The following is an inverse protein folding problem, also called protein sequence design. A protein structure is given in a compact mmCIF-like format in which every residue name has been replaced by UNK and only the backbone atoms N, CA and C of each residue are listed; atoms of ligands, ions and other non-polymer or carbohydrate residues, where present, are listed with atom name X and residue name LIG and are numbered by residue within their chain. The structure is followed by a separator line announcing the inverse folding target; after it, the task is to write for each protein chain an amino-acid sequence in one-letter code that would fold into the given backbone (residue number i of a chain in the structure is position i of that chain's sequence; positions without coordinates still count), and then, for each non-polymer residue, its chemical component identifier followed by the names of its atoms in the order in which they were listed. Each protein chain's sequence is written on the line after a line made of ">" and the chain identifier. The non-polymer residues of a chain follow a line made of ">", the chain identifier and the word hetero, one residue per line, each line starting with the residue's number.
data_IF_585251439344
#
_entry.id   IF_585251439344
#
_cell.length_a   1.000
_cell.length_b   1.000
_cell.length_c   1.000
_cell.angle_alpha   90.00
_cell.angle_beta   90.00
_cell.angle_gamma   90.00
#
_symmetry.space_group_name_H-M   'P 1'
#
loop_
_entity.id
_entity.type
_entity.pdbx_description
1 polymer ?
#
# COMPACT_ATOMS: atom_id res chain seq x y z
N UNK A 1 -1.83 -31.43 14.71
CA UNK A 1 -1.54 -31.47 12.79
C UNK A 1 -3.06 -31.74 12.70
N UNK A 2 -3.80 -30.72 11.48
CA UNK A 2 -4.85 -30.67 10.80
C UNK A 2 -4.18 -31.19 9.50
N UNK A 3 -5.61 -32.67 9.06
CA UNK A 3 -4.61 -33.12 7.59
C UNK A 3 -5.11 -31.92 6.78
N UNK A 4 -3.83 -31.32 6.30
CA UNK A 4 -4.20 -30.29 4.92
C UNK A 4 -4.42 -30.75 3.98
N UNK A 5 -5.71 -31.24 3.27
CA UNK A 5 -6.02 -31.35 1.83
C UNK A 5 -4.91 -30.83 0.80
N UNK A 6 -4.69 -32.09 0.15
CA UNK A 6 -4.00 -31.90 -1.13
C UNK A 6 -4.26 -30.74 -1.82
N UNK A 7 -5.75 -30.80 -2.04
CA UNK A 7 -6.38 -29.64 -2.94
C UNK A 7 -5.82 -27.96 -2.92
N UNK A 8 -5.75 -27.57 -1.48
CA UNK A 8 -5.29 -26.18 -0.93
C UNK A 8 -3.94 -25.37 -1.01
N UNK A 9 -3.57 -25.17 -1.93
CA UNK A 9 -2.45 -24.49 -2.34
C UNK A 9 -2.33 -23.70 -3.11
N UNK A 10 -1.37 -22.77 -3.56
CA UNK A 10 -0.85 -21.83 -4.37
C UNK A 10 -0.11 -22.60 -5.37
N UNK A 11 -0.02 -23.49 -5.63
CA UNK A 11 1.27 -24.66 -6.63
C UNK A 11 2.36 -24.13 -6.06
N UNK A 12 2.99 -24.48 -7.49
CA UNK A 12 4.55 -23.52 -7.45
C UNK A 12 4.12 -21.81 -7.64
N UNK A 13 5.15 -21.40 -6.62
CA UNK A 13 4.93 -19.72 -6.22
C UNK A 13 6.27 -19.18 -6.31
N UNK A 14 6.33 -18.07 -7.48
CA UNK A 14 7.63 -17.29 -7.61
C UNK A 14 7.26 -15.65 -7.21
N UNK A 15 8.04 -15.38 -6.15
CA UNK A 15 7.98 -14.76 -5.39
C UNK A 15 8.88 -13.57 -6.15
N UNK A 16 8.38 -12.30 -6.69
CA UNK A 16 8.74 -11.50 -6.74
C UNK A 16 9.72 -10.07 -5.95
N UNK A 17 11.36 -9.97 -6.00
CA UNK A 17 11.56 -8.76 -5.03
C UNK A 17 12.53 -9.77 -3.97
N UNK A 18 13.24 -9.28 -3.19
CA UNK A 18 14.12 -9.21 -1.95
C UNK A 18 13.97 -8.52 -0.95
N UNK A 19 13.07 -8.06 -0.95
CA UNK A 19 12.78 -6.90 0.38
C UNK A 19 11.92 -7.88 1.90
N UNK A 20 11.86 -7.08 2.69
CA UNK A 20 11.56 -7.63 3.88
C UNK A 20 10.02 -8.67 3.25
N UNK A 21 9.42 -7.87 2.91
CA UNK A 21 7.70 -8.20 2.53
C UNK A 21 7.95 -9.53 1.89
N UNK A 22 9.07 -9.46 0.82
CA UNK A 22 9.29 -10.76 0.20
C UNK A 22 9.39 -12.19 0.68
N UNK A 23 10.69 -11.80 1.93
CA UNK A 23 11.44 -12.89 2.30
C UNK A 23 10.12 -13.07 3.48
N UNK A 24 9.56 -12.40 4.45
CA UNK A 24 7.68 -12.97 4.83
C UNK A 24 7.00 -13.74 4.50
N UNK A 25 6.73 -12.87 2.92
CA UNK A 25 5.77 -14.16 2.19
C UNK A 25 6.57 -15.81 2.09
N UNK A 26 7.87 -15.69 1.61
CA UNK A 26 8.67 -17.04 1.37
C UNK A 26 8.44 -17.41 2.73
N UNK A 27 8.90 -17.61 3.79
CA UNK A 27 8.87 -17.88 5.06
C UNK A 27 7.52 -18.51 5.61
N UNK A 28 6.09 -17.69 5.49
CA UNK A 28 5.12 -18.50 5.86
C UNK A 28 3.73 -18.75 4.53
N UNK A 29 4.75 -18.77 3.25
CA UNK A 29 4.07 -19.80 1.88
C UNK A 29 5.22 -20.69 2.22
N UNK A 30 6.25 -21.26 2.67
CA UNK A 30 7.12 -22.37 3.12
C UNK A 30 5.76 -23.41 4.04
N UNK A 31 5.10 -23.06 4.73
CA UNK A 31 4.31 -23.73 6.03
C UNK A 31 3.92 -24.69 5.06
N UNK A 32 3.33 -24.62 3.59
CA UNK A 32 2.33 -25.58 3.33
C UNK A 32 1.36 -25.66 2.48
N UNK A 33 1.31 -23.92 1.67
CA UNK A 33 0.75 -22.67 1.13
C UNK A 33 1.32 -22.97 -0.30
N UNK A 34 2.75 -23.41 -0.78
CA UNK A 34 3.13 -23.64 -1.90
C UNK A 34 3.78 -24.90 -1.69
N UNK A 35 4.07 -25.70 -3.02
CA UNK A 35 4.41 -26.70 -3.32
C UNK A 35 6.02 -26.43 -3.63
N UNK A 36 6.60 -25.32 -4.36
CA UNK A 36 7.61 -24.72 -4.53
C UNK A 36 7.53 -23.36 -4.28
N UNK A 37 8.92 -22.57 -4.25
CA UNK A 37 8.88 -21.41 -3.56
C UNK A 37 10.44 -21.11 -4.25
N UNK A 38 9.97 -20.31 -5.89
CA UNK A 38 11.25 -19.68 -6.26
C UNK A 38 11.15 -17.87 -5.89
N UNK A 39 12.61 -17.17 -6.13
CA UNK A 39 12.55 -15.53 -5.75
C UNK A 39 12.91 -15.05 -6.77
N UNK A 40 12.57 -13.91 -7.71
CA UNK A 40 13.20 -13.19 -9.03
C UNK A 40 13.55 -12.05 -8.15
N UNK A 41 15.00 -11.26 -8.26
CA UNK A 41 15.09 -10.22 -8.11
C UNK A 41 15.90 -8.88 -9.49
N UNK A 42 15.42 -8.07 -9.59
CA UNK A 42 16.08 -6.92 -10.39
C UNK A 42 17.66 -7.23 -10.53
N UNK A 43 17.87 -6.64 -11.29
CA UNK A 43 19.28 -6.55 -11.28
C UNK A 43 19.69 -5.30 -11.17
N UNK A 44 20.22 -5.05 -9.47
CA UNK A 44 20.49 -4.43 -9.60
C UNK A 44 21.77 -3.80 -7.97
N UNK A 45 22.25 -3.41 -7.60
CA UNK A 45 23.39 -3.35 -6.31
C UNK A 45 23.15 -3.83 -5.46
N UNK A 46 21.52 -3.61 -4.87
CA UNK A 46 21.29 -3.96 -3.57
C UNK A 46 20.41 -5.42 -4.04
N UNK A 47 20.34 -6.11 -4.86
CA UNK A 47 19.89 -7.34 -4.94
C UNK A 47 21.36 -8.04 -5.66
N UNK A 48 22.12 -7.53 -6.34
CA UNK A 48 23.60 -8.49 -6.31
C UNK A 48 24.75 -8.57 -4.94
N UNK A 49 24.00 -7.84 -3.70
CA UNK A 49 24.58 -8.13 -2.45
C UNK A 49 23.61 -9.02 -1.75
N UNK A 50 22.36 -8.54 -1.54
CA UNK A 50 21.17 -9.85 -1.51
C UNK A 50 22.19 -11.79 -1.85
N UNK A 51 22.19 -11.32 -3.33
CA UNK A 51 22.31 -12.68 -3.79
C UNK A 51 23.54 -13.31 -3.27
N UNK A 52 25.05 -12.31 -3.49
CA UNK A 52 25.91 -12.56 -2.54
C UNK A 52 25.87 -13.36 -1.02
N UNK A 53 25.01 -12.22 -0.41
CA UNK A 53 24.98 -13.18 1.10
C UNK A 53 23.94 -14.57 0.89
N UNK A 54 23.30 -14.65 0.17
CA UNK A 54 22.46 -16.01 -0.20
C UNK A 54 23.36 -16.84 -0.86
N UNK A 55 24.36 -16.74 -0.98
CA UNK A 55 25.61 -17.80 -2.04
C UNK A 55 26.40 -18.33 -0.18
N UNK A 56 27.03 -17.29 0.07
CA UNK A 56 27.43 -17.33 1.26
C UNK A 56 26.80 -18.37 2.80
N UNK A 57 25.47 -17.97 2.71
CA UNK A 57 24.51 -18.36 3.59
C UNK A 57 23.75 -19.80 3.29
N UNK A 58 24.59 -20.58 3.10
CA UNK A 58 24.05 -21.89 2.26
C UNK A 58 21.85 -21.74 1.40
N UNK A 59 22.03 -20.36 1.30
CA UNK A 59 20.31 -19.87 0.49
C UNK A 59 19.70 -20.08 1.71
N UNK A 60 20.01 -20.05 3.08
CA UNK A 60 18.66 -19.61 3.99
C UNK A 60 18.47 -18.08 4.15
N UNK A 61 17.14 -17.99 4.46
CA UNK A 61 16.27 -17.30 5.00
C UNK A 61 15.83 -17.18 6.44
N UNK A 62 15.87 -16.46 6.86
CA UNK A 62 15.17 -16.04 8.17
C UNK A 62 14.19 -15.03 8.81
N UNK A 63 13.17 -15.41 9.61
CA UNK A 63 12.17 -14.40 9.78
C UNK A 63 12.18 -14.65 11.56
N UNK A 64 12.44 -13.51 12.46
CA UNK A 64 11.77 -13.48 13.54
C UNK A 64 10.90 -12.54 14.03
N UNK A 65 10.57 -12.79 15.19
CA UNK A 65 9.73 -11.87 15.67
C UNK A 65 9.80 -10.43 16.48
N UNK A 66 9.04 -9.63 16.85
CA UNK A 66 9.82 -8.74 17.75
C UNK A 66 8.63 -8.99 19.17
N UNK A 67 7.77 -9.87 19.09
CA UNK A 67 6.89 -10.01 20.26
C UNK A 67 6.29 -11.97 20.15
N UNK A 68 6.68 -12.51 21.46
CA UNK A 68 6.01 -13.29 21.57
C UNK A 68 4.40 -14.22 20.31
N UNK A 69 3.48 -13.26 20.62
CA UNK A 69 2.49 -13.50 20.48
C UNK A 69 2.49 -13.68 18.29
N UNK A 70 3.46 -13.21 18.25
CA UNK A 70 4.14 -13.10 16.44
C UNK A 70 4.73 -14.64 16.47
N UNK A 71 4.77 -15.54 17.19
CA UNK A 71 5.78 -16.65 17.01
C UNK A 71 5.23 -17.37 15.93
N UNK A 72 3.87 -17.22 15.64
CA UNK A 72 3.89 -18.26 14.65
C UNK A 72 3.99 -17.55 13.02
N UNK A 73 4.79 -16.10 13.03
CA UNK A 73 5.59 -15.79 11.79
C UNK A 73 7.08 -16.12 11.70
N UNK A 74 7.73 -16.49 12.79
CA UNK A 74 9.12 -17.24 12.56
C UNK A 74 9.10 -18.51 11.84
N UNK A 75 10.58 -18.38 11.51
CA UNK A 75 11.16 -19.07 10.64
C UNK A 75 11.99 -19.40 9.90
N UNK A 76 12.16 -20.04 9.12
CA UNK A 76 13.44 -20.12 8.40
C UNK A 76 13.10 -21.17 6.86
N UNK A 77 13.49 -20.47 6.02
CA UNK A 77 13.57 -21.44 4.62
C UNK A 77 14.80 -21.65 3.42
N UNK A 78 15.09 -22.13 3.38
CA UNK A 78 16.03 -22.96 1.93
C UNK A 78 15.76 -22.85 0.86
N UNK A 79 15.99 -21.33 0.26
CA UNK A 79 15.51 -21.27 -1.56
C UNK A 79 16.34 -22.40 -2.08
N UNK A 80 15.60 -22.94 -3.04
CA UNK A 80 15.99 -23.43 -4.07
C UNK A 80 15.76 -23.07 -5.61
N UNK A 81 15.24 -22.24 -5.88
CA UNK A 81 15.42 -21.57 -7.03
C UNK A 81 15.47 -19.69 -6.75
N UNK A 82 16.56 -19.10 -7.20
CA UNK A 82 17.18 -17.83 -7.47
C UNK A 82 16.99 -17.79 -9.51
N UNK A 83 16.57 -16.53 -9.63
CA UNK A 83 16.76 -16.32 -10.79
C UNK A 83 17.13 -14.68 -10.50
N UNK A 84 18.18 -14.18 -10.82
CA UNK A 84 19.15 -12.83 -11.12
C UNK A 84 18.72 -12.03 -12.04
N UNK A 85 18.00 -11.49 -12.56
CA UNK A 85 16.91 -11.02 -13.58
C UNK A 85 15.94 -11.70 -13.82
N UNK A 86 14.95 -11.18 -14.84
CA UNK A 86 13.60 -12.20 -15.53
C UNK A 86 13.77 -12.72 -16.68
N UNK A 87 14.61 -12.77 -17.42
CA UNK A 87 15.01 -13.33 -18.80
C UNK A 87 14.92 -14.90 -18.39
N UNK A 88 15.94 -15.35 -17.66
CA UNK A 88 15.63 -16.89 -17.61
C UNK A 88 14.49 -17.87 -16.61
N UNK A 89 13.35 -16.94 -16.45
CA UNK A 89 12.47 -17.81 -15.85
C UNK A 89 11.84 -19.12 -16.23
N UNK A 90 12.41 -20.60 -15.47
CA UNK A 90 11.50 -21.30 -16.07
C UNK A 90 9.65 -21.60 -15.64
N UNK A 91 9.89 -22.17 -16.85
CA UNK A 91 8.02 -22.50 -16.80
C UNK A 91 7.51 -23.46 -15.97
N UNK A 92 7.45 -23.42 -14.49
CA UNK A 92 7.07 -24.05 -13.70
C UNK A 92 6.14 -23.23 -12.65
N UNK A 93 6.30 -21.84 -12.87
CA UNK A 93 5.46 -21.01 -11.48
C UNK A 93 3.92 -21.09 -12.37
N UNK A 94 3.22 -20.99 -11.37
CA UNK A 94 1.89 -20.98 -11.65
C UNK A 94 1.17 -20.32 -10.24
N UNK A 95 1.82 -19.88 -9.83
CA UNK A 95 1.51 -18.44 -9.06
C UNK A 95 2.79 -17.72 -8.94
N UNK A 96 2.55 -15.88 -8.99
CA UNK A 96 3.51 -15.08 -8.90
C UNK A 96 2.97 -14.42 -8.22
N UNK A 97 3.74 -13.64 -7.01
CA UNK A 97 3.35 -12.72 -6.03
C UNK A 97 4.62 -11.29 -6.03
N UNK A 98 3.84 -10.40 -6.22
CA UNK A 98 4.20 -8.64 -6.50
C UNK A 98 4.49 -8.32 -5.08
N UNK A 99 5.84 -8.91 -4.53
CA UNK A 99 6.41 -8.31 -3.43
C UNK A 99 7.38 -6.84 -3.59
N UNK A 100 6.97 -6.14 -5.13
CA UNK A 100 7.76 -5.08 -5.27
C UNK A 100 6.58 -3.78 -5.20
N UNK A 101 7.60 -2.35 -4.91
CA UNK A 101 6.47 -1.41 -4.67
C UNK A 101 5.30 -1.29 -6.21
N UNK A 102 4.08 -0.73 -6.29
CA UNK A 102 3.28 -1.16 -7.25
C UNK A 102 3.50 -0.34 -8.61
N UNK A 103 4.65 0.82 -7.89
CA UNK A 103 4.53 1.42 -9.52
C UNK A 103 5.74 1.05 -10.45
N UNK A 104 6.17 -0.44 -9.88
CA UNK A 104 7.36 -0.88 -10.30
C UNK A 104 6.70 -2.18 -10.98
N UNK A 105 5.25 -2.71 -11.15
CA UNK A 105 4.43 -4.17 -11.50
C UNK A 105 4.13 -3.70 -13.21
N UNK A 106 4.11 -2.72 -13.41
CA UNK A 106 4.16 -2.75 -15.11
C UNK A 106 5.92 -2.64 -15.65
N UNK A 107 6.70 -2.54 -14.74
CA UNK A 107 8.26 -2.55 -15.53
C UNK A 107 8.61 -4.34 -15.57
N UNK A 108 8.50 -4.65 -14.02
CA UNK A 108 8.52 -6.17 -13.60
C UNK A 108 7.82 -6.54 -14.88
N UNK A 109 6.23 -6.76 -15.10
CA UNK A 109 5.82 -7.75 -16.27
C UNK A 109 6.21 -7.48 -17.84
N UNK A 110 6.79 -6.14 -17.90
CA UNK A 110 7.68 -5.97 -19.02
C UNK A 110 8.89 -6.34 -19.60
N UNK A 111 9.61 -6.76 -18.24
CA UNK A 111 10.88 -7.35 -18.41
C UNK A 111 10.93 -9.13 -18.09
N UNK A 112 9.34 -9.41 -17.84
CA UNK A 112 9.17 -11.02 -18.11
C UNK A 112 9.12 -11.32 -19.80
N UNK A 113 9.58 -12.69 -20.15
CA UNK A 113 9.05 -13.40 -21.34
C UNK A 113 7.97 -14.26 -21.05
N UNK A 114 6.46 -13.22 -21.16
CA UNK A 114 5.42 -13.80 -20.50
C UNK A 114 4.81 -14.72 -21.81
N UNK A 115 5.54 -14.57 -23.04
CA UNK A 115 4.75 -15.52 -23.96
C UNK A 115 5.77 -16.86 -23.18
N UNK A 116 6.91 -17.27 -22.81
CA UNK A 116 7.42 -18.49 -22.24
C UNK A 116 6.97 -19.09 -20.88
N UNK A 117 5.69 -17.89 -20.05
CA UNK A 117 5.30 -18.50 -19.03
C UNK A 117 3.60 -19.19 -19.24
N UNK A 118 3.75 -20.36 -19.89
CA UNK A 118 2.42 -20.63 -19.92
C UNK A 118 1.72 -21.27 -18.75
N UNK A 119 2.35 -21.45 -17.34
CA UNK A 119 1.57 -22.32 -16.92
C UNK A 119 1.41 -21.09 -15.62
N UNK A 120 1.69 -19.61 -15.80
CA UNK A 120 1.35 -18.92 -15.13
C UNK A 120 -0.16 -18.53 -15.05
N UNK A 121 -0.89 -18.79 -14.04
CA UNK A 121 -2.48 -18.53 -14.00
C UNK A 121 -2.79 -17.52 -13.46
N UNK A 122 -2.02 -17.39 -12.05
CA UNK A 122 -2.38 -16.33 -10.89
C UNK A 122 -1.38 -15.72 -10.72
N UNK A 123 -1.30 -14.10 -10.55
CA UNK A 123 -0.61 -13.06 -9.97
C UNK A 123 -1.27 -12.41 -8.63
N UNK A 124 -0.83 -12.11 -7.74
CA UNK A 124 -1.04 -11.61 -6.38
C UNK A 124 -0.43 -10.40 -6.14
N UNK A 125 -1.21 -9.69 -6.06
CA UNK A 125 -0.34 -7.87 -5.89
C UNK A 125 -0.07 -7.90 -4.25
N UNK A 126 0.31 -7.38 -3.71
CA UNK A 126 0.50 -7.82 -2.12
C UNK A 126 0.32 -6.30 -1.65
N UNK A 127 0.67 -4.70 -2.18
CA UNK A 127 0.42 -3.94 -2.24
C UNK A 127 0.37 -2.49 -3.37
N UNK A 128 -0.74 -3.16 -3.93
CA UNK A 128 -1.64 -2.35 -4.88
C UNK A 128 -1.94 -0.83 -5.08
N UNK A 129 -2.12 0.34 -6.10
CA UNK A 129 -2.64 0.68 -5.52
C UNK A 129 -4.29 0.91 -6.45
N UNK A 130 -5.29 2.09 -6.41
CA UNK A 130 -6.10 1.69 -7.01
C UNK A 130 -5.94 1.75 -8.56
N UNK A 131 -6.49 0.86 -9.19
CA UNK A 131 -6.73 0.62 -10.58
C UNK A 131 -5.23 -0.48 -11.04
N UNK A 132 -4.38 -1.32 -9.92
CA UNK A 132 -3.77 -2.45 -10.15
C UNK A 132 -3.75 -3.11 -10.98
N UNK A 133 -5.08 -3.86 -10.53
CA UNK A 133 -5.41 -5.05 -11.37
C UNK A 133 -5.90 -4.92 -12.64
N UNK A 134 -6.82 -3.63 -13.30
CA UNK A 134 -7.40 -3.66 -14.27
C UNK A 134 -5.67 -3.11 -14.98
N UNK A 135 -4.98 -2.80 -14.82
CA UNK A 135 -3.81 -2.43 -16.01
C UNK A 135 -2.81 -3.48 -15.69
N UNK A 136 -2.89 -4.00 -14.55
CA UNK A 136 -2.14 -5.61 -15.46
C UNK A 136 -2.77 -6.50 -15.80
N UNK A 137 -4.09 -6.71 -15.96
CA UNK A 137 -5.32 -7.58 -17.07
C UNK A 137 -5.10 -7.05 -18.01
N UNK A 138 -4.90 -5.22 -17.84
CA UNK A 138 -4.81 -4.90 -19.98
C UNK A 138 -3.76 -4.97 -20.32
N UNK A 139 -2.66 -4.85 -19.44
CA UNK A 139 -1.32 -5.02 -20.35
C UNK A 139 -1.08 -6.53 -20.75
N UNK A 140 -1.45 -7.59 -19.48
CA UNK A 140 -1.53 -8.79 -19.74
C UNK A 140 -2.26 -9.64 -21.34
N UNK A 141 -3.54 -8.96 -21.69
CA UNK A 141 -4.39 -9.25 -22.83
C UNK A 141 -3.65 -9.07 -24.19
N UNK A 142 -2.92 -7.43 -24.09
CA UNK A 142 -2.17 -7.61 -25.57
C UNK A 142 -1.18 -8.51 -25.64
N UNK A 143 -0.85 -9.55 -24.66
CA UNK A 143 -0.09 -10.82 -25.18
C UNK A 143 -1.02 -11.81 -24.81
N UNK A 144 -2.12 -11.83 -25.11
CA UNK A 144 -3.09 -12.94 -25.25
C UNK A 144 -3.25 -13.81 -23.72
N UNK A 145 -2.89 -12.93 -23.16
CA UNK A 145 -3.14 -14.03 -21.57
C UNK A 145 -4.02 -13.31 -20.60
N UNK A 146 -4.45 -14.60 -20.21
CA UNK A 146 -6.03 -14.56 -19.45
C UNK A 146 -5.59 -15.48 -17.99
N UNK A 147 -4.79 -14.24 -16.74
CA UNK A 147 -4.50 -14.33 -15.20
C UNK A 147 -5.17 -13.99 -14.82
N UNK A 148 -5.52 -14.70 -13.88
CA UNK A 148 -6.48 -14.23 -12.67
C UNK A 148 -5.39 -13.01 -11.96
N UNK A 149 -5.68 -11.91 -11.72
CA UNK A 149 -5.26 -11.20 -10.56
C UNK A 149 -6.28 -11.24 -9.05
N UNK A 150 -5.13 -11.20 -8.40
CA UNK A 150 -5.50 -10.81 -6.82
C UNK A 150 -5.05 -9.93 -6.54
N UNK A 151 -5.83 -8.77 -5.56
CA UNK A 151 -5.55 -8.18 -4.81
C UNK A 151 -5.20 -7.89 -3.40
N UNK A 152 -4.43 -7.43 -2.81
CA UNK A 152 -4.65 -7.31 -1.06
C UNK A 152 -5.11 -5.86 -0.85
N UNK A 153 -5.50 -5.51 -0.05
CA UNK A 153 -5.34 -4.27 0.19
C UNK A 153 -4.26 -3.90 0.71
N UNK A 154 -3.23 -3.98 1.44
CA UNK A 154 -1.71 -3.72 1.22
C UNK A 154 -1.28 -4.77 2.46
N UNK A 155 0.29 -4.96 2.27
CA UNK A 155 1.01 -5.93 3.18
C UNK A 155 0.24 -5.99 4.34
N UNK A 156 0.36 -7.49 5.24
CA UNK A 156 -0.34 -7.83 6.30
C UNK A 156 0.61 -7.25 7.76
N UNK A 157 1.67 -6.74 7.42
CA UNK A 157 2.46 -7.21 8.27
C UNK A 157 3.25 -5.48 8.82
N UNK A 158 4.01 -5.23 9.67
CA UNK A 158 5.12 -4.39 9.71
C UNK A 158 6.97 -5.18 9.89
N UNK A 159 7.18 -5.40 8.59
CA UNK A 159 8.28 -6.09 8.58
C UNK A 159 9.58 -5.41 8.02
N UNK A 160 10.89 -5.42 8.56
CA UNK A 160 12.45 -5.02 8.51
C UNK A 160 13.30 -5.77 8.87
N UNK A 161 14.42 -5.85 7.79
CA UNK A 161 15.52 -6.29 8.20
C UNK A 161 16.06 -6.32 9.41
N UNK A 162 16.46 -7.17 10.22
CA UNK A 162 16.84 -7.21 11.47
C UNK A 162 18.02 -6.38 11.83
N UNK A 163 18.75 -6.16 10.97
CA UNK A 163 19.82 -5.33 10.90
C UNK A 163 20.22 -5.01 9.77
N UNK A 164 21.21 -3.33 9.50
CA UNK A 164 21.43 -3.61 8.41
C UNK A 164 22.74 -3.98 7.27
N UNK A 165 22.84 -4.89 8.46
CA UNK A 165 24.55 -5.98 8.10
C UNK A 165 23.92 -7.04 7.16
N UNK A 166 22.56 -7.43 7.16
CA UNK A 166 22.46 -8.63 6.83
C UNK A 166 20.67 -8.17 5.68
N UNK A 167 20.92 -8.79 4.55
CA UNK A 167 19.68 -8.51 3.87
C UNK A 167 18.90 -10.11 3.64
N UNK A 168 19.16 -11.19 4.96
CA UNK A 168 18.30 -12.44 4.98
C UNK A 168 17.62 -12.59 5.76
N UNK A 169 17.66 -11.71 6.86
CA UNK A 169 16.63 -11.81 8.36
C UNK A 169 16.12 -10.60 8.22
N UNK A 170 14.70 -10.99 8.62
CA UNK A 170 13.63 -10.19 9.22
C UNK A 170 13.06 -10.29 10.55
N UNK A 171 12.96 -9.11 10.72
CA UNK A 171 12.12 -8.91 12.10
C UNK A 171 10.76 -8.23 11.82
N UNK A 172 9.38 -9.04 11.80
CA UNK A 172 8.19 -8.84 11.75
C UNK A 172 7.75 -8.43 13.33
N UNK A 173 7.28 -6.81 13.60
CA UNK A 173 7.33 -6.21 14.74
C UNK A 173 5.87 -5.90 14.81
N UNK A 174 4.74 -6.01 14.17
CA UNK A 174 3.37 -6.02 14.16
C UNK A 174 2.44 -6.64 13.38
N UNK A 175 1.23 -7.30 13.01
CA UNK A 175 0.42 -7.25 12.10
C UNK A 175 -0.69 -6.34 11.88
N UNK A 176 -1.60 -6.42 10.63
CA UNK A 176 -2.57 -6.04 10.40
C UNK A 176 -3.73 -5.89 11.48
N UNK A 177 -4.84 -5.72 11.88
CA UNK A 177 -5.66 -6.49 12.45
C UNK A 177 -6.72 -6.63 11.15
N UNK A 178 -7.05 -6.15 10.04
CA UNK A 178 -7.25 -6.47 9.16
C UNK A 178 -7.01 -5.96 7.60
N UNK A 179 -7.19 -7.02 6.60
CA UNK A 179 -6.93 -6.83 5.22
C UNK A 179 -8.15 -7.42 4.75
N UNK A 180 -8.22 -6.82 3.51
CA UNK A 180 -9.27 -6.97 2.11
C UNK A 180 -8.72 -8.01 1.37
N UNK A 181 -8.96 -8.45 0.49
CA UNK A 181 -9.05 -9.11 -0.47
C UNK A 181 -9.54 -9.93 -1.73
N UNK A 182 -9.36 -9.85 -2.60
CA UNK A 182 -10.39 -10.16 -3.89
C UNK A 182 -10.10 -10.60 -5.33
N UNK A 183 -11.01 -11.39 -6.07
CA UNK A 183 -9.94 -11.43 -6.99
C UNK A 183 -11.07 -11.02 -8.78
N UNK A 184 -10.17 -10.78 -9.96
CA UNK A 184 -10.57 -10.49 -11.07
C UNK A 184 -11.65 -12.15 -11.48
N UNK A 185 -11.00 -13.15 -10.77
CA UNK A 185 -12.14 -14.27 -10.73
C UNK A 185 -12.65 -14.64 -10.10
N UNK A 186 -14.17 -14.76 -10.21
CA UNK A 186 -15.17 -15.11 -8.95
C UNK A 186 -15.22 -16.65 -8.27
N UNK A 187 -15.31 -16.51 -7.33
CA UNK A 187 -15.57 -17.83 -6.96
C UNK A 187 -14.13 -18.46 -6.78
N UNK A 188 -13.01 -18.23 -7.25
CA UNK A 188 -11.64 -18.55 -6.94
C UNK A 188 -11.23 -19.29 -5.98
N UNK A 189 -10.77 -20.69 -5.93
CA UNK A 189 -10.21 -21.54 -5.42
C UNK A 189 -8.93 -20.73 -4.49
N UNK A 190 -8.42 -19.70 -5.29
CA UNK A 190 -6.71 -19.29 -4.86
C UNK A 190 -6.99 -18.35 -3.50
N UNK A 191 -8.62 -17.77 -3.72
CA UNK A 191 -8.87 -16.94 -2.30
C UNK A 191 -9.32 -18.11 -1.34
N UNK A 192 -9.73 -18.92 -1.39
CA UNK A 192 -10.25 -20.00 -0.08
C UNK A 192 -8.75 -20.12 0.49
N UNK A 193 -7.66 -20.43 -0.26
CA UNK A 193 -5.88 -20.97 -0.11
C UNK A 193 -5.54 -19.49 1.51
N UNK A 194 -6.07 -18.73 0.07
CA UNK A 194 -5.19 -16.99 0.82
C UNK A 194 -6.20 -16.57 2.21
N UNK A 195 -7.35 -17.28 2.55
CA UNK A 195 -8.33 -17.53 3.96
C UNK A 195 -7.76 -18.33 4.92
N UNK A 196 -7.23 -19.40 3.97
CA UNK A 196 -6.52 -20.48 5.25
C UNK A 196 -4.97 -19.53 5.81
N UNK A 197 -4.20 -19.61 4.95
CA UNK A 197 -3.04 -18.48 4.76
C UNK A 197 -3.33 -17.50 6.03
N UNK A 198 -4.09 -16.58 5.97
CA UNK A 198 -4.56 -14.98 6.84
C UNK A 198 -5.07 -15.86 8.26
N UNK A 199 -5.55 -16.71 8.46
CA UNK A 199 -6.08 -17.48 9.09
C UNK A 199 -4.89 -18.23 10.12
N UNK A 200 -3.65 -18.98 9.63
CA UNK A 200 -2.68 -19.60 10.34
C UNK A 200 -2.00 -18.13 10.59
N UNK A 201 -1.41 -17.22 9.91
CA UNK A 201 -0.93 -16.14 10.06
C UNK A 201 -1.21 -15.10 10.90
N UNK A 202 -2.53 -14.97 11.42
CA UNK A 202 -3.39 -14.80 13.05
C UNK A 202 -3.98 -13.09 12.35
N UNK A 203 -4.15 -13.52 11.14
CA UNK A 203 -4.88 -11.63 10.67
C UNK A 203 -6.20 -11.69 9.89
N UNK A 204 -7.28 -11.02 10.84
CA UNK A 204 -8.53 -11.47 9.86
C UNK A 204 -8.30 -10.25 8.60
N UNK A 205 -9.13 -11.35 7.47
CA UNK A 205 -9.32 -10.93 6.25
C UNK A 205 -11.07 -10.65 6.10
N UNK A 206 -11.11 -9.94 5.02
CA UNK A 206 -12.86 -9.60 4.64
C UNK A 206 -12.50 -10.13 2.56
N UNK A 207 -13.04 -11.16 2.68
CA UNK A 207 -13.40 -11.16 0.53
C UNK A 207 -14.09 -10.20 0.28
N UNK A 208 -13.69 -9.68 -0.87
CA UNK A 208 -14.72 -8.76 -1.24
C UNK A 208 -14.95 -8.97 -3.16
N UNK A 209 -16.29 -8.71 -3.44
CA UNK A 209 -16.16 -9.33 -4.93
C UNK A 209 -15.26 -9.45 -6.33
N UNK A 210 -14.38 -8.32 -5.85
CA UNK A 210 -13.83 -7.46 -6.91
C UNK A 210 -12.28 -6.89 -6.49
N UNK A 211 -11.61 -7.02 -7.08
CA UNK A 211 -9.62 -6.67 -6.87
C UNK A 211 -9.71 -5.37 -6.73
N UNK A 212 -10.61 -4.64 -7.70
CA UNK A 212 -10.63 -3.60 -7.72
C UNK A 212 -11.31 -2.61 -6.31
N UNK A 213 -12.35 -3.03 -5.90
CA UNK A 213 -12.93 -2.61 -4.83
C UNK A 213 -11.59 -2.88 -3.37
N UNK A 214 -11.00 -3.63 -3.43
CA UNK A 214 -10.04 -3.91 -2.26
C UNK A 214 -9.29 -2.92 -2.36
N UNK A 215 -8.48 -3.16 -3.92
CA UNK A 215 -7.40 -1.10 -4.01
C UNK A 215 -7.91 -0.03 -3.70
N UNK A 216 -9.42 -0.27 -3.43
CA UNK A 216 -10.26 1.40 -2.90
C UNK A 216 -10.17 0.98 -1.26
N UNK A 217 -10.00 0.27 -0.51
CA UNK A 217 -9.76 0.35 0.78
C UNK A 217 -8.07 0.74 1.27
N UNK A 218 -7.74 2.03 0.72
CA UNK A 218 -6.70 2.20 0.97
C UNK A 218 -6.76 3.78 1.66
N UNK A 219 -6.25 3.47 3.30
CA UNK A 219 -6.79 4.63 3.96
C UNK A 219 -5.94 6.07 3.86
N UNK A 220 -4.54 6.06 3.02
CA UNK A 220 -3.71 6.53 2.57
C UNK A 220 -4.44 8.04 1.84
N UNK A 221 -5.30 7.49 0.87
CA UNK A 221 -5.96 8.30 -0.48
C UNK A 221 -6.87 9.28 0.33
N UNK A 222 -7.70 9.05 1.74
CA UNK A 222 -8.28 9.98 2.50
C UNK A 222 -8.19 10.86 3.30
N UNK A 223 -6.41 10.46 3.85
CA UNK A 223 -6.31 11.36 4.75
C UNK A 223 -4.86 12.16 4.66
N UNK A 224 -4.07 11.59 3.81
CA UNK A 224 -2.81 12.37 3.87
C UNK A 224 -2.37 13.41 3.01
N UNK A 225 -3.35 13.41 2.28
CA UNK A 225 -3.53 14.73 1.20
C UNK A 225 -3.86 16.00 2.18
N UNK A 226 -5.05 15.93 3.31
CA UNK A 226 -5.94 16.75 3.82
C UNK A 226 -4.23 17.04 4.78
N UNK A 227 -3.54 16.51 5.70
CA UNK A 227 -2.75 16.68 6.27
C UNK A 227 -1.12 16.55 5.75
N UNK A 228 -0.93 16.60 4.39
CA UNK A 228 0.41 16.35 3.69
C UNK A 228 0.55 17.77 2.91
N UNK A 229 -0.84 18.08 2.34
CA UNK A 229 -0.73 18.63 0.95
C UNK A 229 -1.18 20.27 1.26
N UNK A 230 -0.83 21.30 2.07
CA UNK A 230 -1.29 22.40 2.73
C UNK A 230 0.11 23.33 2.87
N UNK A 231 -0.36 24.45 2.83
CA UNK A 231 0.60 25.21 3.17
C UNK A 231 2.10 25.07 4.66
N UNK A 232 0.73 24.59 5.87
CA UNK A 232 2.42 23.79 6.86
C UNK A 232 3.39 22.90 6.65
N UNK A 233 2.11 21.75 6.13
CA UNK A 233 3.07 20.82 6.14
C UNK A 233 3.79 20.62 4.78
N UNK A 234 3.26 21.72 3.42
CA UNK A 234 4.99 21.48 2.24
C UNK A 234 5.73 22.42 2.72
N UNK A 235 5.56 23.28 3.50
CA UNK A 235 6.79 24.47 4.05
C UNK A 235 7.79 23.29 5.16
N UNK A 236 7.40 22.35 5.43
CA UNK A 236 8.27 21.40 6.24
C UNK A 236 8.90 20.41 4.94
N UNK A 237 8.36 20.02 4.74
CA UNK A 237 8.74 19.01 3.59
C UNK A 237 9.61 19.28 2.21
N UNK A 238 9.54 20.78 1.69
CA UNK A 238 10.37 21.46 0.81
C UNK A 238 11.05 22.27 1.72
N UNK A 239 11.28 22.22 2.62
CA UNK A 239 12.25 22.39 4.13
C UNK A 239 12.80 24.09 3.52
N UNK A 240 11.59 24.85 3.71
CA UNK A 240 11.04 26.22 3.56
C UNK A 240 11.15 26.30 4.95
N UNK A 241 10.35 26.04 5.88
CA UNK A 241 10.57 26.15 7.36
C UNK A 241 11.03 25.36 8.39
N UNK A 242 12.10 25.60 9.36
CA UNK A 242 12.94 24.85 9.54
C UNK A 242 12.32 24.65 10.85
N UNK A 243 11.33 24.91 11.41
CA UNK A 243 10.97 24.64 12.62
C UNK A 243 10.52 22.77 12.89
N UNK A 244 10.71 22.42 13.97
CA UNK A 244 10.07 21.04 14.08
C UNK A 244 8.46 20.79 14.13
N UNK A 245 7.91 20.28 13.07
CA UNK A 245 6.37 19.64 12.98
C UNK A 245 6.06 18.64 12.38
N UNK A 246 4.73 18.15 13.36
CA UNK A 246 4.60 16.34 13.27
C UNK A 246 3.38 16.52 12.78
N UNK A 247 3.48 15.60 11.52
CA UNK A 247 2.30 15.45 10.75
C UNK A 247 0.91 15.17 11.65
N UNK A 248 0.65 14.65 12.58
CA UNK A 248 -0.57 14.33 13.37
C UNK A 248 -0.95 14.64 14.74
N UNK A 249 -0.27 16.27 14.62
CA UNK A 249 -0.33 17.12 15.91
C UNK A 249 -1.37 18.15 15.24
N UNK A 250 -1.93 18.58 16.38
CA UNK A 250 -2.52 19.89 16.02
C UNK A 250 -1.67 20.74 16.25
N UNK A 251 -2.63 22.44 15.36
CA UNK A 251 -1.75 23.36 15.31
C UNK A 251 -1.40 23.82 16.36
N UNK A 252 -0.09 24.33 17.21
CA UNK A 252 0.97 25.08 15.72
C UNK A 252 2.07 23.90 15.56
N UNK A 253 1.74 23.06 16.24
CA UNK A 253 3.00 21.95 16.18
C UNK A 253 2.49 20.95 15.12
N UNK A 254 1.46 21.03 14.64
CA UNK A 254 1.35 20.18 13.11
C UNK A 254 0.01 20.84 12.35
N UNK A 255 -0.38 20.16 11.26
CA UNK A 255 -1.20 20.25 10.07
C UNK A 255 -2.60 20.85 10.46
N UNK A 256 -3.05 19.80 11.64
CA UNK A 256 -4.56 19.54 12.30
C UNK A 256 -4.99 21.02 12.70
N UNK A 257 -6.24 20.80 12.10
CA UNK A 257 -6.98 22.45 11.96
C UNK A 257 -8.55 21.73 11.75
N UNK A 258 -9.72 22.58 12.02
CA UNK A 258 -11.01 22.73 11.53
C UNK A 258 -10.86 22.25 9.96
N UNK A 259 -10.20 23.13 9.33
CA UNK A 259 -9.52 23.54 7.87
C UNK A 259 -9.52 22.35 7.21
N UNK A 260 -8.65 21.89 8.15
CA UNK A 260 -7.97 20.82 7.25
C UNK A 260 -8.69 19.54 7.05
N UNK A 261 -9.53 19.35 8.56
CA UNK A 261 -10.42 18.55 8.45
C UNK A 261 -11.93 18.29 7.39
N UNK A 262 -12.20 20.00 7.34
CA UNK A 262 -13.47 20.22 6.68
C UNK A 262 -12.13 19.25 4.81
N UNK A 263 -11.35 19.59 4.72
CA UNK A 263 -10.53 19.29 3.22
C UNK A 263 -10.65 17.52 3.30
N UNK A 264 -10.20 17.51 4.16
CA UNK A 264 -10.16 15.95 4.37
C UNK A 264 -12.27 15.52 4.10
N UNK A 265 -12.80 15.57 4.82
CA UNK A 265 -14.18 15.13 4.56
C UNK A 265 -14.79 15.40 3.44
N UNK A 266 -14.41 16.74 2.60
CA UNK A 266 -14.46 16.77 0.85
C UNK A 266 -14.31 15.97 0.04
N UNK A 267 -12.53 15.81 0.00
CA UNK A 267 -11.63 14.53 -0.09
C UNK A 267 -12.51 13.12 -0.41
N UNK A 268 -12.83 12.56 0.84
CA UNK A 268 -13.74 11.93 1.18
C UNK A 268 -14.96 11.26 0.13
N UNK A 269 -15.44 12.52 0.20
CA UNK A 269 -17.24 12.62 -0.26
C UNK A 269 -16.83 12.74 -1.96
N UNK A 270 -15.99 14.04 -2.05
CA UNK A 270 -15.28 13.28 -4.07
C UNK A 270 -14.86 12.01 -4.26
N UNK A 271 -14.32 11.45 -4.04
CA UNK A 271 -13.72 9.88 -3.48
C UNK A 271 -14.86 9.20 -3.75
N UNK A 272 -15.48 9.06 -2.75
CA UNK A 272 -16.95 8.26 -2.58
C UNK A 272 -17.67 8.05 -3.96
N UNK A 273 -17.67 9.71 -4.51
CA UNK A 273 -18.52 9.98 -5.31
C UNK A 273 -17.83 9.52 -6.73
N UNK A 274 -16.63 9.81 -6.93
CA UNK A 274 -15.98 8.62 -8.03
C UNK A 274 -16.36 7.03 -7.84
N UNK A 275 -16.06 6.74 -6.89
CA UNK A 275 -16.07 5.55 -6.84
C UNK A 275 -17.62 4.52 -6.80
N UNK A 276 -18.79 5.49 -5.91
CA UNK A 276 -19.73 5.05 -6.91
C UNK A 276 -19.92 5.14 -8.23
N UNK A 277 -19.77 5.78 -8.95
CA UNK A 277 -19.55 5.82 -10.18
C UNK A 277 -19.08 4.68 -10.64
N UNK A 278 -17.74 4.55 -10.42
CA UNK A 278 -17.27 2.98 -10.88
C UNK A 278 -17.74 1.95 -10.52
N UNK A 279 -19.07 2.38 -9.99
CA UNK A 279 -19.58 0.66 -8.94
C UNK A 279 -19.50 0.28 -8.20
N UNK A 280 -18.36 1.17 -7.24
CA UNK A 280 -17.83 0.61 -5.95
C UNK A 280 -18.27 1.02 -5.05
N UNK A 281 -18.63 0.38 -3.45
CA UNK A 281 -18.81 1.07 -2.55
C UNK A 281 -18.64 1.84 -1.60
N UNK A 282 -19.09 3.23 -1.15
CA UNK A 282 -18.28 3.99 -0.87
C UNK A 282 -18.07 3.32 0.57
N UNK A 283 -17.09 3.80 1.41
CA UNK A 283 -16.41 3.50 2.86
C UNK A 283 -16.78 4.44 3.64
N UNK A 284 -17.95 3.96 4.70
CA UNK A 284 -18.01 4.99 6.38
C UNK A 284 -16.27 5.24 6.65
N UNK A 285 -15.96 6.43 6.30
CA UNK A 285 -14.46 7.03 6.47
C UNK A 285 -14.33 7.10 8.19
N UNK A 286 -14.89 7.39 9.01
CA UNK A 286 -14.55 7.42 10.00
C UNK A 286 -14.72 5.68 10.88
N UNK A 287 -16.00 5.09 10.52
CA UNK A 287 -15.41 3.13 10.88
C UNK A 287 -14.15 2.69 10.20
N UNK A 288 -14.10 3.05 8.86
CA UNK A 288 -12.82 2.58 8.15
C UNK A 288 -11.50 2.78 9.00
N UNK A 289 -11.51 4.00 9.59
CA UNK A 289 -10.72 4.68 10.81
C UNK A 289 -10.02 4.18 11.86
N UNK A 290 -11.52 3.75 11.97
CA UNK A 290 -11.63 3.28 13.57
C UNK A 290 -11.49 1.81 14.16
N UNK A 291 -11.89 1.11 13.05
CA UNK A 291 -12.47 -0.33 13.15
C UNK A 291 -11.18 -1.19 12.24
N UNK A 292 -10.70 -0.92 10.92
CA UNK A 292 -9.67 -1.56 10.46
C UNK A 292 -8.35 -1.03 11.00
N UNK A 293 -8.24 0.63 11.26
CA UNK A 293 -6.69 1.31 11.33
C UNK A 293 -6.52 0.90 13.03
N UNK A 294 -6.64 2.07 13.78
CA UNK A 294 -6.17 2.47 14.46
C UNK A 294 -7.45 3.21 15.38
N UNK A 295 -7.81 2.30 16.83
CA UNK A 295 -9.62 2.51 17.37
C UNK A 295 -9.04 3.49 18.39
N UNK A 296 -9.94 4.37 18.56
CA UNK A 296 -9.98 5.12 19.79
C UNK A 296 -11.35 4.51 20.88
N UNK A 297 -11.29 5.22 22.06
CA UNK A 297 -12.11 4.39 23.32
C UNK A 297 -13.57 4.91 22.88
N UNK A 298 -14.25 4.51 23.50
CA UNK A 298 -16.11 4.42 22.85
C UNK A 298 -16.20 5.81 23.72
N UNK A 299 -15.82 6.18 24.88
CA UNK A 299 -16.37 7.60 25.61
C UNK A 299 -15.72 8.55 25.18
N UNK A 300 -14.44 8.72 23.67
CA UNK A 300 -14.23 9.64 22.54
C UNK A 300 -14.97 9.63 21.46
N UNK A 301 -15.37 8.57 21.25
CA UNK A 301 -16.62 8.53 19.80
C UNK A 301 -17.55 6.85 20.39
N UNK A 302 -18.50 7.16 20.14
CA UNK A 302 -19.95 6.36 20.21
C UNK A 302 -19.68 5.39 19.61
N UNK A 303 -20.34 4.07 19.71
CA UNK A 303 -20.69 3.10 18.37
C UNK A 303 -21.27 3.80 17.10
N UNK A 304 -22.57 4.59 17.53
CA UNK A 304 -23.39 5.02 17.05
C UNK A 304 -23.12 5.84 16.22
N UNK A 305 -22.35 6.66 16.83
CA UNK A 305 -21.66 8.01 15.97
C UNK A 305 -20.70 7.34 14.53
N UNK A 306 -19.76 6.39 15.03
CA UNK A 306 -19.57 5.86 13.87
C UNK A 306 -20.04 4.51 12.79
N UNK A 307 -20.86 4.24 13.08
CA UNK A 307 -22.07 3.38 12.44
C UNK A 307 -23.12 4.19 11.85
N UNK A 308 -22.77 5.51 11.99
CA UNK A 308 -24.29 6.17 11.45
C UNK A 308 -23.57 7.43 10.42
N UNK A 309 -21.87 7.64 10.82
CA UNK A 309 -21.86 8.64 10.14
C UNK A 309 -21.59 9.35 8.88
N UNK A 310 -22.04 8.28 7.94
CA UNK A 310 -22.59 8.87 6.55
C UNK A 310 -23.78 9.05 6.30
N UNK A 311 -24.29 9.11 7.11
CA UNK A 311 -25.90 10.03 7.44
C UNK A 311 -25.90 11.51 7.90
N UNK A 312 -24.75 11.50 9.16
CA UNK A 312 -24.79 12.86 9.42
C UNK A 312 -24.51 13.89 8.39
N UNK A 313 -24.46 15.17 9.17
CA UNK A 313 -24.60 16.55 8.61
C UNK A 313 -23.16 16.88 8.03
N UNK A 314 -22.37 17.51 7.46
CA UNK A 314 -20.83 17.73 7.15
C UNK A 314 -20.38 18.21 8.35
N UNK A 315 -21.02 19.62 9.65
CA UNK A 315 -20.52 19.46 10.52
C UNK A 315 -20.22 18.71 11.49
N UNK A 316 -21.30 17.56 11.81
CA UNK A 316 -20.78 16.59 12.86
C UNK A 316 -20.00 15.71 12.24
N UNK A 317 -20.07 15.25 10.95
CA UNK A 317 -18.75 14.31 10.19
C UNK A 317 -17.79 15.20 10.52
N UNK A 318 -16.88 16.42 10.20
CA UNK A 318 -15.60 17.04 10.33
C UNK A 318 -15.53 17.24 11.96
N UNK A 319 -16.47 17.17 12.98
CA UNK A 319 -16.71 17.24 14.53
C UNK A 319 -15.86 15.75 14.67
N UNK A 320 -16.63 15.00 14.18
CA UNK A 320 -16.27 13.06 14.59
C UNK A 320 -14.76 12.79 14.61
N UNK A 321 -15.06 13.93 12.76
CA UNK A 321 -13.25 13.34 12.52
C UNK A 321 -12.39 14.19 13.60
N UNK A 322 -12.70 15.10 13.49
CA UNK A 322 -11.29 16.14 14.76
C UNK A 322 -11.14 15.69 15.96
N UNK A 323 -12.03 15.32 16.17
CA UNK A 323 -12.36 14.49 17.65
C UNK A 323 -11.31 12.74 17.40
N UNK A 324 -11.62 12.43 16.26
CA UNK A 324 -11.03 11.39 16.06
C UNK A 324 -9.26 11.34 16.35
N UNK A 325 -9.05 12.99 15.49
CA UNK A 325 -7.96 12.73 15.03
C UNK A 325 -6.93 13.47 17.07
N UNK A 326 -7.68 14.28 17.26
CA UNK A 326 -7.49 14.56 18.80
C UNK A 326 -7.36 13.43 19.94
N UNK A 327 -7.94 12.02 19.57
CA UNK A 327 -8.19 11.16 20.25
C UNK A 327 -6.83 10.40 20.45
N UNK A 328 -6.30 10.32 18.91
CA UNK A 328 -4.71 9.68 18.98
C UNK A 328 -3.61 10.24 19.08
N UNK A 329 -4.11 11.37 19.75
CA UNK A 329 -2.60 12.39 19.96
C UNK A 329 -1.52 11.35 20.60
N UNK A 330 -2.11 10.77 21.47
CA UNK A 330 -1.38 9.62 22.03
C UNK A 330 -1.58 8.24 21.92
N UNK A 331 -1.41 7.22 22.21
CA UNK A 331 -1.98 5.74 22.13
C UNK A 331 -2.63 5.31 23.38
N UNK A 332 -4.28 6.08 23.50
CA UNK A 332 -4.97 5.59 24.57
C UNK A 332 -5.19 4.19 25.06
N UNK A 333 -4.58 3.29 24.75
CA UNK A 333 -4.70 1.81 24.80
C UNK A 333 -3.13 1.22 25.55
N UNK A 334 -2.03 2.40 24.85
CA UNK A 334 -0.69 2.18 25.96
C UNK A 334 -0.88 2.00 27.53
N UNK A 335 -0.10 1.50 28.01
CA UNK A 335 0.33 1.68 29.44
C UNK A 335 1.04 3.13 29.82
N UNK A 336 0.31 4.11 30.51
CA UNK A 336 0.96 5.07 31.39
C UNK A 336 2.18 4.69 31.64
N UNK A 337 3.12 6.04 31.86
CA UNK A 337 4.36 6.09 32.37
C UNK A 337 3.76 6.53 34.16
N UNK A 338 4.73 6.75 35.06
CA UNK A 338 4.21 6.78 36.50
C UNK A 338 3.69 8.28 36.72
N UNK A 339 4.09 9.06 35.37
CA UNK A 339 3.52 10.63 35.82
C UNK A 339 1.77 10.67 35.05
N UNK A 340 1.42 9.68 34.71
CA UNK A 340 -0.11 9.53 33.94
C UNK A 340 0.10 9.44 32.40
N UNK A 341 1.24 9.82 31.60
CA UNK A 341 1.78 9.77 30.29
C UNK A 341 1.63 8.80 29.57
N UNK A 342 0.68 8.65 28.68
CA UNK A 342 0.32 7.22 27.39
C UNK A 342 1.79 7.80 26.29
N UNK A 343 2.01 6.43 25.41
CA UNK A 343 2.63 7.22 24.30
C UNK A 343 2.57 7.78 23.14
N UNK A 344 3.23 8.80 22.78
CA UNK A 344 3.02 9.93 21.48
C UNK A 344 3.15 9.28 20.72
N UNK A 345 1.82 8.90 20.08
CA UNK A 345 1.43 8.58 18.51
C UNK A 345 1.61 9.69 17.30
N UNK A 346 1.17 10.57 18.06
CA UNK A 346 1.30 11.72 16.78
C UNK A 346 2.89 12.49 16.76
N UNK A 347 3.88 11.88 17.49
CA UNK A 347 5.20 11.97 17.36
C UNK A 347 5.96 11.53 15.65
N UNK A 348 5.30 12.10 14.68
CA UNK A 348 5.54 11.54 13.26
C UNK A 348 6.05 12.60 12.80
N UNK A 349 7.11 13.11 12.36
CA UNK A 349 8.29 13.83 11.40
C UNK A 349 8.12 13.83 10.45
N UNK A 350 7.92 15.23 9.57
CA UNK A 350 7.76 15.16 8.32
C UNK A 350 8.92 14.87 7.45
N UNK A 351 8.65 13.78 6.45
CA UNK A 351 10.08 13.69 5.39
C UNK A 351 10.19 14.56 4.69
N UNK A 352 11.59 15.22 4.32
CA UNK A 352 11.87 16.16 3.77
C UNK A 352 12.48 15.47 2.20
N UNK A 353 12.60 16.96 1.59
CA UNK A 353 13.14 16.54 0.29
C UNK A 353 14.85 16.35 0.52
N UNK A 354 15.18 15.51 -0.23
CA UNK A 354 16.79 14.96 -0.04
C UNK A 354 17.50 14.99 -1.45
N UNK A 355 19.00 14.61 -1.32
CA UNK A 355 19.25 14.24 -2.34
C UNK A 355 19.96 12.74 -2.53
N UNK A 356 19.56 12.10 -3.47
CA UNK A 356 20.54 11.29 -3.70
C UNK A 356 21.38 10.82 -4.36
N UNK A 357 22.00 9.21 -4.48
CA UNK A 357 23.75 9.08 -4.38
C UNK A 357 24.21 9.86 -5.65
N UNK A 358 23.63 10.41 -6.45
CA UNK A 358 23.77 11.02 -7.67
C UNK A 358 23.75 12.56 -7.28
N UNK A 359 23.36 12.79 -6.16
CA UNK A 359 23.53 14.56 -6.08
C UNK A 359 22.05 15.29 -6.50
N UNK A 360 20.80 14.36 -6.97
CA UNK A 360 19.86 14.41 -7.87
C UNK A 360 18.59 15.18 -6.54
N UNK A 361 18.01 16.13 -6.23
CA UNK A 361 16.87 16.10 -5.35
C UNK A 361 15.97 15.14 -6.08
N UNK A 362 15.04 14.62 -4.48
CA UNK A 362 14.00 13.65 -4.73
C UNK A 362 12.77 14.47 -3.40
N UNK A 363 11.64 14.09 -4.05
CA UNK A 363 10.53 14.35 -3.42
C UNK A 363 10.52 13.16 -2.09
N UNK A 364 10.20 13.35 -0.93
CA UNK A 364 9.76 12.41 -0.15
C UNK A 364 8.28 11.21 -0.83
N UNK A 365 8.39 10.26 -0.73
CA UNK A 365 7.33 9.12 -1.25
C UNK A 365 6.04 10.22 0.09
N UNK A 366 6.10 10.43 0.87
CA UNK A 366 5.26 11.02 1.57
C UNK A 366 4.83 12.48 1.25
N UNK A 367 4.58 13.37 0.66
CA UNK A 367 2.98 12.81 0.02
C UNK A 367 3.45 12.88 -1.49
N UNK A 368 4.37 12.61 -2.42
CA UNK A 368 4.45 12.62 -3.41
C UNK A 368 3.90 11.26 -4.29
N UNK A 369 3.46 10.19 -3.48
CA UNK A 369 2.79 9.00 -3.96
C UNK A 369 1.21 9.34 -3.57
N UNK A 370 1.07 10.45 -2.47
CA UNK A 370 -0.45 10.83 -2.14
C UNK A 370 -1.29 11.62 -3.06
N UNK A 371 -0.16 12.66 -3.64
CA UNK A 371 -0.24 13.59 -4.96
C UNK A 371 -1.19 12.82 -6.00
N UNK A 372 -0.07 11.69 -6.34
CA UNK A 372 0.15 11.15 -7.57
C UNK A 372 -1.66 10.37 -7.65
N UNK A 373 -1.95 9.73 -6.32
CA UNK A 373 -2.82 8.94 -6.20
C UNK A 373 -4.28 9.56 -6.12
N UNK A 374 -4.13 11.19 -5.86
CA UNK A 374 -5.53 12.06 -5.83
C UNK A 374 -5.46 12.36 -7.39
N UNK A 375 -4.47 12.94 -7.88
CA UNK A 375 -4.25 13.01 -9.48
C UNK A 375 -4.96 12.01 -10.49
N UNK A 376 -4.68 10.58 -9.57
CA UNK A 376 -5.47 9.56 -10.54
C UNK A 376 -6.82 9.85 -10.29
N UNK A 377 -7.28 9.72 -9.12
CA UNK A 377 -8.77 10.43 -9.15
C UNK A 377 -9.61 11.08 -9.33
N UNK A 378 -8.71 12.24 -9.53
CA UNK A 378 -9.38 13.15 -10.53
C UNK A 378 -9.64 13.57 -11.88
N UNK A 379 -8.40 13.00 -12.14
CA UNK A 379 -8.39 12.29 -14.33
C UNK A 379 -10.13 11.50 -13.70
N UNK A 380 -9.45 10.29 -13.29
CA UNK A 380 -11.14 9.62 -13.60
C UNK A 380 -12.12 10.37 -13.57
N UNK A 381 -12.76 11.13 -12.67
CA UNK A 381 -13.58 11.74 -11.77
C UNK A 381 -13.88 12.57 -13.13
N UNK A 382 -12.88 13.39 -13.97
CA UNK A 382 -13.04 14.07 -14.76
C UNK A 382 -13.92 13.53 -16.11
N UNK A 383 -13.13 12.23 -16.56
CA UNK A 383 -13.77 11.40 -17.30
C UNK A 383 -15.17 10.93 -16.82
N UNK A 384 -15.70 11.00 -16.11
CA UNK A 384 -16.98 10.42 -15.88
C UNK A 384 -18.18 11.43 -15.44
N UNK A 385 -17.68 12.98 -15.60
CA UNK A 385 -18.20 14.00 -15.32
C UNK A 385 -18.34 14.36 -13.86
N UNK A 386 -17.56 13.64 -13.15
CA UNK A 386 -17.89 13.86 -11.82
C UNK A 386 -17.15 15.11 -10.90
N UNK A 387 -17.43 15.92 -10.39
CA UNK A 387 -16.83 17.48 -9.85
C UNK A 387 -15.84 17.44 -8.77
N UNK A 388 -14.76 17.41 -8.57
CA UNK A 388 -14.10 17.33 -7.38
C UNK A 388 -13.43 18.83 -7.40
N UNK A 389 -13.52 19.57 -7.06
CA UNK A 389 -13.28 20.41 -6.78
C UNK A 389 -11.92 20.77 -5.52
N UNK A 390 -12.60 20.20 -4.48
CA UNK A 390 -11.27 20.23 -3.04
C UNK A 390 -9.84 19.09 -3.61
N UNK A 391 -10.61 18.13 -4.56
CA UNK A 391 -9.38 17.04 -4.65
C UNK A 391 -8.59 18.23 -5.85
N UNK A 392 -9.27 18.58 -6.73
CA UNK A 392 -8.23 19.73 -7.66
C UNK A 392 -7.56 21.16 -6.79
N UNK A 393 -8.31 21.64 -5.68
CA UNK A 393 -7.00 22.65 -5.08
C UNK A 393 -6.12 21.99 -4.09
N UNK A 394 -5.93 21.02 -3.84
CA UNK A 394 -5.11 20.16 -3.17
C UNK A 394 -4.03 19.94 -4.42
N UNK A 395 -4.30 19.22 -5.67
CA UNK A 395 -3.78 19.27 -6.61
C UNK A 395 -2.88 20.37 -7.12
N UNK A 396 -3.68 21.36 -7.20
CA UNK A 396 -2.60 22.68 -7.52
C UNK A 396 -1.95 23.55 -6.39
N UNK A 397 -2.31 23.04 -5.38
CA UNK A 397 -1.30 23.69 -3.98
C UNK A 397 0.11 22.94 -4.32
N UNK A 398 0.40 21.63 -4.44
CA UNK A 398 1.06 20.92 -4.40
C UNK A 398 2.05 21.48 -5.70
N UNK A 399 1.42 21.44 -6.80
CA UNK A 399 2.13 21.57 -8.03
C UNK A 399 2.80 23.07 -7.70
N UNK A 400 2.15 24.26 -7.34
CA UNK A 400 2.82 25.44 -7.14
C UNK A 400 4.01 25.42 -6.21
N UNK A 401 4.04 24.36 -5.34
CA UNK A 401 5.38 23.92 -4.53
C UNK A 401 6.43 23.01 -5.08
N UNK A 402 6.05 22.47 -5.80
CA UNK A 402 6.97 21.59 -6.45
C UNK A 402 7.28 22.86 -7.56
N UNK A 403 6.53 23.23 -8.29
CA UNK A 403 6.92 24.03 -9.47
C UNK A 403 8.23 24.72 -8.58
N UNK A 404 8.01 25.83 -7.84
CA UNK A 404 8.87 27.11 -7.27
C UNK A 404 9.91 26.34 -6.58
N UNK A 405 9.78 25.19 -6.12
CA UNK A 405 11.41 23.76 -5.69
C UNK A 405 12.49 23.80 -7.15
N UNK A 406 11.33 23.36 -8.14
CA UNK A 406 12.28 23.34 -9.27
C UNK A 406 12.86 24.05 -9.78
N UNK A 407 12.12 25.69 -9.63
CA UNK A 407 12.76 27.04 -10.08
C UNK A 407 13.79 27.24 -9.12
N UNK A 408 13.71 26.73 -7.79
CA UNK A 408 14.97 27.70 -6.80
C UNK A 408 15.90 26.41 -7.18
N UNK A 409 16.00 25.47 -7.39
CA UNK A 409 16.99 24.23 -7.37
C UNK A 409 17.46 23.89 -8.94
N UNK A 410 17.27 24.46 -10.10
CA UNK A 410 17.20 24.09 -11.22
C UNK A 410 16.70 22.73 -11.32
N UNK A 411 15.60 22.31 -12.73
CA UNK A 411 15.39 21.45 -13.48
C UNK A 411 16.29 20.15 -13.74
N UNK A 412 17.53 20.83 -14.13
CA UNK A 412 18.64 19.54 -14.30
C UNK A 412 19.57 19.32 -13.16
N UNK A 413 18.84 19.91 -11.81
CA UNK A 413 19.23 19.30 -10.25
C UNK A 413 17.77 18.18 -9.85
N UNK A 414 17.01 18.01 -10.73
CA UNK A 414 16.09 16.92 -10.35
C UNK A 414 15.88 15.48 -10.69
N UNK A 415 15.31 14.34 -9.80
CA UNK A 415 15.67 13.03 -10.16
C UNK A 415 14.02 13.57 -11.29
N UNK A 416 14.53 12.54 -12.68
CA UNK A 416 13.30 12.01 -13.66
C UNK A 416 12.37 11.91 -13.45
N UNK A 417 12.50 10.92 -12.23
CA UNK A 417 10.91 10.50 -11.47
C UNK A 417 9.97 11.08 -11.62
N UNK A 418 10.31 12.33 -10.93
CA UNK A 418 9.64 14.09 -10.73
C UNK A 418 8.59 13.96 -12.00
N UNK A 419 9.13 14.29 -13.07
CA UNK A 419 8.90 14.22 -14.29
C UNK A 419 7.87 13.59 -15.19
N UNK A 420 7.98 11.87 -14.71
CA UNK A 420 7.23 10.76 -15.24
C UNK A 420 5.91 11.20 -14.88
N UNK A 421 4.91 10.93 -16.13
CA UNK A 421 3.16 11.43 -15.47
C UNK A 421 3.00 10.41 -16.68
N UNK A 422 2.26 9.24 -15.56
CA UNK A 422 1.81 8.39 -17.05
C UNK A 422 -0.09 8.39 -16.32
N UNK A 423 -0.29 9.12 -15.37
CA UNK A 423 -1.51 9.21 -14.53
C UNK A 423 -3.05 9.33 -15.81
N UNK A 424 -3.15 9.93 -16.31
CA UNK A 424 -4.02 10.21 -17.24
C UNK A 424 -4.36 9.20 -18.16
N UNK A 425 -2.98 8.41 -18.88
CA UNK A 425 -3.38 7.17 -19.42
C UNK A 425 -4.07 6.10 -18.34
N UNK A 426 -3.53 5.61 -17.09
CA UNK A 426 -3.57 4.78 -16.77
C UNK A 426 -5.22 5.28 -16.22
N UNK A 427 -5.79 6.03 -15.78
CA UNK A 427 -7.18 6.40 -15.86
C UNK A 427 -7.94 6.46 -16.76
N UNK A 428 -7.40 6.66 -17.91
CA UNK A 428 -8.73 6.04 -19.29
C UNK A 428 -8.54 4.69 -19.55
N UNK A 429 -7.54 3.86 -19.15
CA UNK A 429 -7.48 2.31 -19.29
C UNK A 429 -8.11 1.78 -18.06
N UNK A 430 -8.14 2.42 -16.61
CA UNK A 430 -9.20 2.18 -15.90
C UNK A 430 -10.85 1.87 -16.10
N UNK A 431 -10.76 3.35 -16.63
CA UNK A 431 -12.27 3.66 -16.50
C UNK A 431 -12.98 2.87 -18.26
N UNK A 432 -12.33 2.65 -19.04
CA UNK A 432 -12.33 2.33 -20.49
C UNK A 432 -12.79 0.57 -20.37
N UNK A 433 -11.83 0.15 -19.30
CA UNK A 433 -11.60 -1.28 -19.52
C UNK A 433 -13.10 -1.47 -17.99
N UNK A 434 -13.47 -0.65 -17.23
CA UNK A 434 -14.50 -0.78 -16.17
C UNK A 434 -15.94 -1.19 -16.93
N UNK A 435 -16.03 0.16 -18.19
CA UNK A 435 -17.17 0.37 -18.74
C UNK A 435 -17.48 -0.89 -19.97
N UNK A 436 -15.95 -1.81 -20.61
CA UNK A 436 -16.11 -1.98 -21.17
C UNK A 436 -16.32 -4.02 -21.43
N UNK A 437 -16.45 -4.26 -19.69
CA UNK A 437 -16.54 -5.23 -18.86
C UNK A 437 -18.42 -5.67 -19.39
N UNK A 438 -19.43 -4.56 -19.53
CA UNK A 438 -20.51 -4.46 -19.99
C UNK A 438 -20.56 -5.32 -21.34
N UNK A 439 -19.78 -5.37 -22.14
CA UNK A 439 -20.12 -5.05 -23.46
C UNK A 439 -19.65 -6.91 -24.10
#
# INVERSE_FOLDING_TARGET
>A
MMNKNMNNNLKNTLIIGSGPVAINMIINLSKGFSDEIGVAVRDSNKSLCFVEELKKNNFILKGNVAKKELSMMEGSYKLKNLYVDYSDIKDIWETMILCVPCDCYIEVLKSLNLKKLERLKTIILVSPEFGSSILISNYLKIYGRDIEIISLSNYFGATKYTSTESLLEITTKALKKKIYMGSTLKGSNKIEVLESFFKEVGVTYEVLDEALEVESKNITVFVHPAFLINDISLNQIFDYDKTNKYVYKLYPEGPITMKTIEVMCYLWKEISNVYSHLKIKPINLLKFLNDDNYPVLEKSISREDIDNFTKYSQIKQEYLLYVRYSSILIDPFSIPDEEGRYFEFSKVSYPKVYKDNFGKWNIPRMPFEDYRKIKLLYSIGSMLNVEMRNTKELIDVFDMYLNRFINDKGKENMNDNIFKDNILNSAKIIVEERFNENK
#
